data_IF_506513942505
#
_entry.id   IF_506513942505
#
_cell.length_a   1.000
_cell.length_b   1.000
_cell.length_c   1.000
_cell.angle_alpha   90.00
_cell.angle_beta   90.00
_cell.angle_gamma   90.00
#
_symmetry.space_group_name_H-M   'P 1'
#
loop_
_entity.id
_entity.type
_entity.pdbx_description
1 polymer ?
2 polymer ?
3 non-polymer ?
4 water ?
#
# COMPACT_ATOMS: atom_id res chain seq x y z
N UNK A 8 -13.97 -22.12 -9.63
CA UNK A 8 -14.38 -23.05 -8.61
C UNK A 8 -14.37 -22.42 -7.21
N UNK A 9 -13.60 -22.98 -6.30
CA UNK A 9 -14.17 -23.56 -5.10
C UNK A 9 -14.67 -22.48 -4.19
N UNK A 10 -14.31 -21.25 -4.50
CA UNK A 10 -14.19 -20.20 -3.53
C UNK A 10 -15.30 -19.21 -3.78
N UNK A 11 -15.60 -19.07 -5.04
CA UNK A 11 -16.63 -18.17 -5.54
C UNK A 11 -18.03 -18.70 -5.24
N UNK A 12 -18.12 -19.99 -4.92
CA UNK A 12 -19.41 -20.63 -4.65
C UNK A 12 -19.81 -20.48 -3.19
N UNK A 13 -18.81 -20.44 -2.31
CA UNK A 13 -19.05 -20.37 -0.87
C UNK A 13 -19.73 -19.06 -0.48
N UNK A 14 -20.64 -19.14 0.49
CA UNK A 14 -21.28 -17.95 1.03
C UNK A 14 -20.30 -17.17 1.89
N UNK A 15 -20.71 -15.98 2.32
CA UNK A 15 -19.86 -15.13 3.15
C UNK A 15 -19.53 -15.81 4.47
N UNK A 16 -20.51 -16.51 5.03
CA UNK A 16 -20.31 -17.25 6.27
C UNK A 16 -19.33 -18.40 6.08
N UNK A 17 -19.47 -19.11 4.96
CA UNK A 17 -18.55 -20.21 4.65
C UNK A 17 -17.15 -19.68 4.37
N UNK A 18 -17.09 -18.49 3.78
CA UNK A 18 -15.81 -17.83 3.52
C UNK A 18 -15.11 -17.48 4.82
N UNK A 19 -15.84 -16.86 5.74
CA UNK A 19 -15.29 -16.49 7.04
C UNK A 19 -14.82 -17.71 7.83
N UNK A 20 -15.68 -18.72 7.91
CA UNK A 20 -15.37 -19.93 8.66
C UNK A 20 -14.15 -20.66 8.09
N UNK A 21 -14.00 -20.60 6.77
CA UNK A 21 -12.85 -21.22 6.12
C UNK A 21 -11.56 -20.49 6.50
N UNK A 22 -11.62 -19.15 6.51
CA UNK A 22 -10.46 -18.34 6.84
C UNK A 22 -10.10 -18.46 8.32
N UNK A 23 -11.13 -18.55 9.17
CA UNK A 23 -10.91 -18.68 10.61
C UNK A 23 -10.26 -20.02 10.96
N UNK A 24 -10.71 -21.07 10.30
CA UNK A 24 -10.17 -22.41 10.55
C UNK A 24 -8.78 -22.56 9.95
N UNK A 25 -8.45 -21.67 9.02
CA UNK A 25 -7.17 -21.72 8.33
C UNK A 25 -6.11 -20.92 9.07
N UNK A 26 -6.52 -20.19 10.10
CA UNK A 26 -5.62 -19.31 10.85
C UNK A 26 -4.39 -20.03 11.38
N UNK A 27 -3.21 -19.46 11.13
CA UNK A 27 -1.96 -20.00 11.65
C UNK A 27 -1.88 -19.84 13.16
N UNK A 28 -1.16 -20.76 13.83
CA UNK A 28 -1.04 -20.69 15.30
C UNK A 28 -0.09 -19.57 15.74
N UNK A 29 -0.22 -19.16 17.00
CA UNK A 29 0.69 -18.18 17.56
C UNK A 29 1.90 -18.88 18.15
N UNK A 30 3.05 -18.71 17.49
CA UNK A 30 4.27 -19.40 17.91
C UNK A 30 4.97 -18.66 19.04
N UNK A 31 5.84 -19.38 19.75
CA UNK A 31 6.59 -18.79 20.85
C UNK A 31 8.02 -18.46 20.44
N UNK A 32 8.61 -17.49 21.12
CA UNK A 32 9.99 -17.12 20.88
C UNK A 32 10.93 -18.06 21.65
N UNK A 33 12.20 -18.02 21.31
CA UNK A 33 13.19 -18.83 22.00
C UNK A 33 13.39 -18.34 23.43
N UNK A 34 13.43 -19.26 24.38
CA UNK A 34 13.60 -18.91 25.78
C UNK A 34 15.07 -18.96 26.20
N UNK A 39 15.32 -8.66 25.13
CA UNK A 39 16.66 -8.68 24.54
C UNK A 39 17.22 -7.30 24.38
N UNK A 40 18.53 -7.17 24.56
CA UNK A 40 19.15 -5.88 24.43
C UNK A 40 20.35 -5.82 23.53
N UNK A 41 20.47 -6.73 22.60
CA UNK A 41 21.62 -6.68 21.73
C UNK A 41 21.13 -6.67 20.29
N UNK A 42 21.87 -6.07 19.37
CA UNK A 42 21.51 -6.14 17.98
C UNK A 42 21.52 -7.59 17.52
N UNK A 43 22.52 -8.35 17.88
CA UNK A 43 22.62 -9.72 17.43
C UNK A 43 21.56 -10.66 17.96
N UNK A 44 21.30 -10.52 19.25
CA UNK A 44 20.30 -11.29 19.96
C UNK A 44 18.86 -10.95 19.56
N UNK A 45 18.66 -9.67 19.35
CA UNK A 45 17.37 -9.11 18.98
C UNK A 45 16.92 -9.63 17.62
N UNK A 46 17.77 -9.43 16.62
CA UNK A 46 17.50 -9.90 15.27
C UNK A 46 17.48 -11.43 15.23
N UNK A 47 18.31 -12.05 16.07
CA UNK A 47 18.36 -13.50 16.15
C UNK A 47 17.04 -14.11 16.54
N UNK A 48 16.40 -13.54 17.56
CA UNK A 48 15.11 -14.02 18.03
C UNK A 48 14.01 -13.75 17.00
N UNK A 49 14.07 -12.59 16.37
CA UNK A 49 13.06 -12.22 15.37
C UNK A 49 13.20 -13.05 14.10
N UNK A 50 14.44 -13.27 13.68
CA UNK A 50 14.72 -14.08 12.49
C UNK A 50 14.26 -15.52 12.70
N UNK A 51 14.56 -16.07 13.88
CA UNK A 51 14.16 -17.42 14.23
C UNK A 51 12.64 -17.57 14.25
N UNK A 52 11.97 -16.56 14.80
CA UNK A 52 10.52 -16.57 14.89
C UNK A 52 9.87 -16.46 13.51
N UNK A 53 10.37 -15.52 12.71
CA UNK A 53 9.82 -15.27 11.38
C UNK A 53 9.95 -16.49 10.48
N UNK A 54 11.10 -17.17 10.56
CA UNK A 54 11.34 -18.36 9.75
C UNK A 54 10.36 -19.48 10.06
N UNK A 55 10.09 -19.69 11.35
CA UNK A 55 9.15 -20.72 11.77
C UNK A 55 7.71 -20.31 11.46
N UNK A 56 7.46 -19.01 11.40
CA UNK A 56 6.14 -18.50 11.05
C UNK A 56 5.86 -18.67 9.56
N UNK A 57 6.91 -18.58 8.75
CA UNK A 57 6.78 -18.71 7.30
C UNK A 57 6.25 -20.09 6.92
N UNK A 58 6.70 -21.11 7.63
CA UNK A 58 6.27 -22.49 7.36
C UNK A 58 4.77 -22.64 7.60
N UNK A 59 4.26 -21.99 8.64
CA UNK A 59 2.84 -22.04 8.95
C UNK A 59 2.03 -21.15 7.99
N UNK A 60 2.66 -20.09 7.52
CA UNK A 60 2.01 -19.17 6.58
C UNK A 60 1.71 -19.87 5.25
N UNK A 61 2.68 -20.63 4.76
CA UNK A 61 2.55 -21.37 3.52
C UNK A 61 1.37 -22.34 3.57
N UNK A 62 1.21 -23.01 4.71
CA UNK A 62 0.11 -23.94 4.89
C UNK A 62 -1.22 -23.22 5.10
N UNK A 63 -1.15 -22.05 5.73
CA UNK A 63 -2.33 -21.19 5.86
C UNK A 63 -2.77 -20.71 4.48
N UNK A 64 -1.79 -20.35 3.66
CA UNK A 64 -2.05 -19.88 2.30
C UNK A 64 -2.74 -20.95 1.48
N UNK A 65 -2.37 -22.21 1.74
CA UNK A 65 -2.99 -23.34 1.05
C UNK A 65 -4.47 -23.44 1.36
N UNK A 66 -4.84 -23.15 2.61
CA UNK A 66 -6.23 -23.25 3.03
C UNK A 66 -7.01 -21.98 2.70
N UNK A 67 -6.37 -21.03 2.04
CA UNK A 67 -7.05 -19.84 1.56
C UNK A 67 -7.80 -20.16 0.27
N UNK A 68 -9.14 -20.05 0.31
CA UNK A 68 -10.00 -20.39 -0.84
C UNK A 68 -9.63 -19.63 -2.11
N UNK A 69 -9.26 -20.37 -3.15
CA UNK A 69 -8.86 -19.77 -4.42
C UNK A 69 -7.37 -19.85 -4.67
N UNK A 70 -6.59 -19.84 -3.59
CA UNK A 70 -5.14 -19.89 -3.69
C UNK A 70 -4.67 -21.22 -4.26
N UNK A 71 -5.40 -22.28 -3.96
CA UNK A 71 -5.07 -23.62 -4.44
C UNK A 71 -5.22 -23.70 -5.96
N UNK A 72 -6.24 -23.03 -6.48
CA UNK A 72 -6.55 -23.07 -7.90
C UNK A 72 -5.43 -22.45 -8.75
N UNK A 73 -4.66 -21.56 -8.13
CA UNK A 73 -3.53 -20.93 -8.81
C UNK A 73 -2.44 -21.93 -9.11
N UNK A 74 -1.70 -21.70 -10.18
CA UNK A 74 -0.54 -22.54 -10.52
C UNK A 74 0.55 -22.36 -9.46
N UNK A 75 1.48 -23.31 -9.42
CA UNK A 75 2.55 -23.28 -8.42
C UNK A 75 3.38 -22.01 -8.52
N UNK A 76 3.73 -21.64 -9.75
CA UNK A 76 4.57 -20.46 -10.00
C UNK A 76 3.91 -19.18 -9.47
N UNK A 77 2.59 -19.07 -9.65
CA UNK A 77 1.86 -17.90 -9.19
C UNK A 77 1.69 -17.92 -7.67
N UNK A 78 1.57 -19.11 -7.11
CA UNK A 78 1.50 -19.26 -5.65
C UNK A 78 2.81 -18.80 -5.03
N UNK A 79 3.92 -19.15 -5.68
CA UNK A 79 5.24 -18.74 -5.24
C UNK A 79 5.40 -17.22 -5.28
N UNK A 80 4.97 -16.63 -6.40
CA UNK A 80 5.10 -15.19 -6.61
C UNK A 80 4.35 -14.38 -5.57
N UNK A 81 3.11 -14.77 -5.28
CA UNK A 81 2.29 -14.05 -4.31
C UNK A 81 2.86 -14.13 -2.90
N UNK A 82 3.36 -15.31 -2.53
CA UNK A 82 3.96 -15.50 -1.21
C UNK A 82 5.26 -14.71 -1.07
N UNK A 83 6.08 -14.74 -2.11
CA UNK A 83 7.35 -14.01 -2.11
C UNK A 83 7.12 -12.50 -2.00
N UNK A 84 5.98 -12.04 -2.50
CA UNK A 84 5.68 -10.62 -2.54
C UNK A 84 5.13 -10.08 -1.22
N UNK A 85 4.30 -10.88 -0.55
CA UNK A 85 3.54 -10.37 0.59
C UNK A 85 3.89 -11.02 1.93
N UNK A 86 4.95 -11.84 1.96
CA UNK A 86 5.28 -12.59 3.17
C UNK A 86 5.54 -11.70 4.37
N UNK A 87 6.21 -10.57 4.15
CA UNK A 87 6.52 -9.67 5.25
C UNK A 87 5.28 -8.86 5.62
N UNK A 88 4.46 -8.53 4.64
CA UNK A 88 3.19 -7.86 4.89
C UNK A 88 2.30 -8.73 5.78
N UNK A 89 2.21 -10.01 5.43
CA UNK A 89 1.38 -10.96 6.17
C UNK A 89 1.92 -11.18 7.59
N UNK A 90 3.25 -11.22 7.72
CA UNK A 90 3.87 -11.32 9.02
C UNK A 90 3.56 -10.10 9.88
N UNK A 91 3.60 -8.92 9.26
CA UNK A 91 3.42 -7.67 9.99
C UNK A 91 1.97 -7.44 10.42
N UNK A 92 1.02 -7.76 9.53
CA UNK A 92 -0.39 -7.55 9.86
C UNK A 92 -0.83 -8.54 10.94
N UNK A 93 -0.18 -9.69 11.01
CA UNK A 93 -0.43 -10.65 12.05
C UNK A 93 0.09 -10.14 13.38
N UNK A 94 1.31 -9.59 13.34
CA UNK A 94 1.93 -8.99 14.50
C UNK A 94 1.07 -7.85 15.06
N UNK A 95 0.63 -6.98 14.17
CA UNK A 95 -0.22 -5.85 14.52
C UNK A 95 -1.52 -6.33 15.18
N UNK A 96 -2.10 -7.40 14.63
CA UNK A 96 -3.33 -7.96 15.19
C UNK A 96 -3.11 -8.55 16.57
N UNK A 97 -1.96 -9.20 16.78
CA UNK A 97 -1.63 -9.78 18.08
C UNK A 97 -1.37 -8.71 19.13
N UNK A 98 -0.98 -7.53 18.68
CA UNK A 98 -0.58 -6.45 19.57
C UNK A 98 -1.73 -5.49 19.88
N UNK A 99 -2.93 -5.82 19.42
CA UNK A 99 -4.09 -4.94 19.61
C UNK A 99 -4.40 -4.72 21.08
N UNK A 100 -4.59 -5.79 21.83
CA UNK A 100 -4.92 -5.69 23.25
C UNK A 100 -3.65 -5.48 24.09
N UNK A 101 -2.58 -5.02 23.45
CA UNK A 101 -1.37 -4.62 24.15
C UNK A 101 -0.90 -3.26 23.64
N UNK A 102 -1.62 -2.18 23.99
CA UNK A 102 -1.34 -0.83 23.49
C UNK A 102 0.06 -0.35 23.83
N UNK A 103 0.77 0.18 22.84
CA UNK A 103 2.13 0.66 23.03
C UNK A 103 3.13 -0.48 23.08
N UNK A 104 2.66 -1.69 22.78
CA UNK A 104 3.51 -2.87 22.80
C UNK A 104 3.35 -3.68 21.52
N UNK A 105 4.38 -4.45 21.19
CA UNK A 105 4.32 -5.36 20.04
C UNK A 105 4.50 -6.80 20.50
N UNK A 106 3.46 -7.61 20.29
CA UNK A 106 3.49 -9.00 20.70
C UNK A 106 3.96 -9.89 19.55
N UNK A 107 5.28 -10.03 19.42
CA UNK A 107 5.85 -10.95 18.44
C UNK A 107 5.53 -12.37 18.83
N UNK A 108 5.59 -12.62 20.13
CA UNK A 108 5.27 -13.93 20.69
C UNK A 108 4.69 -13.72 22.09
N UNK A 109 3.91 -14.68 22.60
CA UNK A 109 3.35 -14.56 23.95
C UNK A 109 4.43 -14.38 25.02
N UNK A 110 5.63 -14.88 24.73
CA UNK A 110 6.76 -14.73 25.64
C UNK A 110 7.76 -13.68 25.14
N UNK A 111 7.29 -12.77 24.29
CA UNK A 111 8.15 -11.75 23.72
C UNK A 111 7.41 -10.43 23.49
N UNK A 112 7.19 -9.68 24.56
CA UNK A 112 6.57 -8.36 24.46
C UNK A 112 7.64 -7.28 24.36
N UNK A 113 7.48 -6.40 23.38
CA UNK A 113 8.49 -5.38 23.11
C UNK A 113 7.90 -3.99 22.92
N UNK A 114 8.58 -2.98 23.48
CA UNK A 114 8.20 -1.60 23.24
C UNK A 114 9.23 -0.94 22.33
N UNK A 115 8.99 0.31 21.95
CA UNK A 115 9.81 0.98 20.95
C UNK A 115 11.26 1.21 21.41
N UNK A 116 11.49 1.18 22.72
CA UNK A 116 12.81 1.40 23.26
C UNK A 116 13.78 0.26 22.95
N UNK A 117 13.27 -0.96 22.90
CA UNK A 117 14.09 -2.13 22.67
C UNK A 117 14.43 -2.29 21.19
N UNK A 118 13.83 -1.45 20.36
CA UNK A 118 14.13 -1.46 18.93
C UNK A 118 15.31 -0.57 18.59
N UNK A 119 15.87 0.07 19.61
CA UNK A 119 17.01 0.98 19.42
C UNK A 119 18.29 0.20 19.15
N UNK A 120 18.28 -1.09 19.48
CA UNK A 120 19.42 -1.96 19.24
C UNK A 120 19.70 -2.07 17.75
N UNK A 121 18.65 -2.36 17.00
CA UNK A 121 18.76 -2.59 15.56
C UNK A 121 18.41 -1.33 14.77
N UNK A 122 19.28 -0.98 13.82
CA UNK A 122 19.08 0.21 12.99
C UNK A 122 17.82 0.10 12.13
N UNK A 123 17.01 1.15 12.13
CA UNK A 123 15.81 1.19 11.31
C UNK A 123 14.61 0.52 11.97
N UNK A 124 14.85 -0.18 13.06
CA UNK A 124 13.80 -0.93 13.73
C UNK A 124 12.84 -0.02 14.49
N UNK A 125 13.38 1.08 15.03
CA UNK A 125 12.56 2.04 15.77
C UNK A 125 11.49 2.67 14.87
N UNK A 126 11.89 3.07 13.68
CA UNK A 126 10.96 3.68 12.73
C UNK A 126 9.84 2.72 12.35
N UNK A 127 10.20 1.48 12.08
CA UNK A 127 9.22 0.46 11.72
C UNK A 127 8.34 0.11 12.92
N UNK A 128 8.93 0.11 14.11
CA UNK A 128 8.20 -0.15 15.35
C UNK A 128 7.06 0.84 15.54
N UNK A 129 7.36 2.12 15.36
CA UNK A 129 6.35 3.17 15.53
C UNK A 129 5.24 3.04 14.51
N UNK A 130 5.59 2.66 13.29
CA UNK A 130 4.61 2.45 12.24
C UNK A 130 3.73 1.23 12.56
N UNK A 131 4.35 0.21 13.15
CA UNK A 131 3.62 -0.98 13.57
C UNK A 131 2.68 -0.64 14.73
N UNK A 132 3.17 0.16 15.67
CA UNK A 132 2.37 0.58 16.81
C UNK A 132 1.22 1.47 16.37
N UNK A 133 1.48 2.34 15.40
CA UNK A 133 0.45 3.23 14.87
C UNK A 133 -0.64 2.44 14.16
N UNK A 134 -0.25 1.33 13.54
CA UNK A 134 -1.19 0.47 12.85
C UNK A 134 -2.07 -0.28 13.86
N UNK A 135 -1.43 -0.77 14.92
CA UNK A 135 -2.15 -1.47 15.99
C UNK A 135 -3.11 -0.52 16.71
N UNK A 136 -2.68 0.72 16.86
CA UNK A 136 -3.52 1.75 17.47
C UNK A 136 -4.74 2.04 16.62
N UNK A 137 -4.58 1.90 15.31
CA UNK A 137 -5.68 2.15 14.38
C UNK A 137 -6.71 1.03 14.41
N UNK A 138 -6.25 -0.21 14.50
CA UNK A 138 -7.15 -1.36 14.60
C UNK A 138 -7.97 -1.28 15.88
N UNK A 139 -7.33 -0.81 16.95
CA UNK A 139 -8.01 -0.63 18.23
C UNK A 139 -9.13 0.39 18.12
N UNK A 140 -8.81 1.55 17.56
CA UNK A 140 -9.77 2.63 17.41
C UNK A 140 -10.93 2.24 16.50
N UNK A 141 -10.63 1.43 15.49
CA UNK A 141 -11.65 0.95 14.56
C UNK A 141 -12.38 -0.27 15.12
N UNK A 142 -11.85 -0.83 16.20
CA UNK A 142 -12.37 -2.05 16.81
C UNK A 142 -12.44 -3.18 15.78
N UNK A 143 -11.29 -3.45 15.15
CA UNK A 143 -11.19 -4.48 14.13
C UNK A 143 -11.54 -5.86 14.67
N UNK A 144 -12.43 -6.57 13.96
CA UNK A 144 -12.82 -7.91 14.36
C UNK A 144 -11.92 -8.95 13.70
N UNK A 145 -11.88 -10.14 14.30
CA UNK A 145 -11.08 -11.23 13.77
C UNK A 145 -11.57 -11.69 12.41
N UNK A 146 -12.88 -11.61 12.21
CA UNK A 146 -13.48 -11.98 10.93
C UNK A 146 -13.04 -11.00 9.83
N UNK A 147 -12.82 -9.76 10.22
CA UNK A 147 -12.36 -8.74 9.28
C UNK A 147 -10.85 -8.85 9.05
N UNK A 148 -10.13 -9.22 10.11
CA UNK A 148 -8.68 -9.37 10.03
C UNK A 148 -8.27 -10.48 9.07
N UNK A 149 -8.93 -11.64 9.17
CA UNK A 149 -8.60 -12.76 8.32
C UNK A 149 -8.93 -12.46 6.86
N UNK A 150 -9.90 -11.56 6.64
CA UNK A 150 -10.24 -11.12 5.30
C UNK A 150 -9.16 -10.21 4.75
N UNK A 151 -8.67 -9.29 5.57
CA UNK A 151 -7.63 -8.36 5.18
C UNK A 151 -6.33 -9.07 4.84
N UNK A 152 -6.01 -10.10 5.62
CA UNK A 152 -4.77 -10.85 5.43
C UNK A 152 -4.82 -11.67 4.15
N UNK A 153 -5.98 -12.22 3.84
CA UNK A 153 -6.17 -12.98 2.60
C UNK A 153 -6.08 -12.07 1.38
N UNK A 154 -6.55 -10.84 1.54
CA UNK A 154 -6.51 -9.84 0.47
C UNK A 154 -5.06 -9.50 0.13
N UNK A 155 -4.25 -9.25 1.15
CA UNK A 155 -2.83 -8.95 0.98
C UNK A 155 -2.13 -10.04 0.18
N UNK A 156 -2.41 -11.29 0.53
CA UNK A 156 -1.80 -12.44 -0.15
C UNK A 156 -2.13 -12.47 -1.64
N UNK A 157 -3.38 -12.13 -1.98
CA UNK A 157 -3.84 -12.22 -3.35
C UNK A 157 -3.56 -10.95 -4.16
N UNK A 158 -3.60 -9.80 -3.49
CA UNK A 158 -3.48 -8.53 -4.18
C UNK A 158 -2.04 -8.07 -4.43
N UNK A 159 -1.21 -8.14 -3.39
CA UNK A 159 0.12 -7.53 -3.40
C UNK A 159 0.98 -7.84 -4.63
N UNK A 160 0.87 -9.06 -5.15
CA UNK A 160 1.68 -9.48 -6.28
C UNK A 160 0.91 -9.78 -7.55
N UNK A 161 -0.32 -9.28 -7.63
CA UNK A 161 -1.18 -9.57 -8.76
C UNK A 161 -0.80 -8.76 -10.00
N UNK A 162 -0.04 -7.69 -9.80
CA UNK A 162 0.36 -6.82 -10.91
C UNK A 162 1.85 -6.95 -11.22
N UNK A 163 2.46 -8.04 -10.79
CA UNK A 163 3.87 -8.29 -11.05
C UNK A 163 4.10 -9.73 -11.51
N UNK A 175 -4.55 -13.62 -13.65
CA UNK A 175 -4.84 -12.49 -12.77
C UNK A 175 -6.34 -12.24 -12.67
N UNK A 176 -7.08 -12.72 -13.67
CA UNK A 176 -8.52 -12.50 -13.73
C UNK A 176 -9.24 -13.29 -12.64
N UNK A 177 -8.74 -14.50 -12.37
CA UNK A 177 -9.32 -15.35 -11.33
C UNK A 177 -9.09 -14.76 -9.94
N UNK A 178 -7.90 -14.18 -9.74
CA UNK A 178 -7.55 -13.59 -8.45
C UNK A 178 -8.46 -12.41 -8.12
N UNK A 179 -8.79 -11.62 -9.15
CA UNK A 179 -9.69 -10.48 -8.98
C UNK A 179 -11.08 -10.94 -8.54
N UNK A 180 -11.50 -12.09 -9.06
CA UNK A 180 -12.81 -12.66 -8.73
C UNK A 180 -12.86 -13.09 -7.27
N UNK A 181 -11.75 -13.64 -6.77
CA UNK A 181 -11.67 -14.07 -5.38
C UNK A 181 -11.59 -12.85 -4.47
N UNK A 182 -10.88 -11.82 -4.92
CA UNK A 182 -10.78 -10.57 -4.18
C UNK A 182 -12.15 -9.92 -4.01
N UNK A 183 -12.97 -10.01 -5.05
CA UNK A 183 -14.33 -9.49 -5.00
C UNK A 183 -15.18 -10.26 -3.98
N UNK A 184 -14.91 -11.56 -3.87
CA UNK A 184 -15.63 -12.42 -2.94
C UNK A 184 -15.33 -12.02 -1.50
N UNK A 185 -14.07 -11.69 -1.22
CA UNK A 185 -13.65 -11.27 0.10
C UNK A 185 -14.21 -9.88 0.40
N UNK A 186 -14.37 -9.07 -0.65
CA UNK A 186 -15.00 -7.76 -0.52
C UNK A 186 -16.46 -7.91 -0.13
N UNK A 187 -17.17 -8.80 -0.83
CA UNK A 187 -18.56 -9.11 -0.50
C UNK A 187 -18.66 -9.66 0.91
N UNK A 188 -17.61 -10.37 1.32
CA UNK A 188 -17.56 -10.97 2.66
C UNK A 188 -17.40 -9.90 3.73
N UNK A 189 -16.52 -8.92 3.48
CA UNK A 189 -16.31 -7.83 4.41
C UNK A 189 -17.58 -6.98 4.60
N UNK A 190 -18.24 -6.68 3.50
CA UNK A 190 -19.49 -5.92 3.54
C UNK A 190 -20.55 -6.69 4.32
N UNK A 191 -20.57 -8.01 4.13
CA UNK A 191 -21.50 -8.88 4.84
C UNK A 191 -21.29 -8.82 6.35
N UNK A 192 -20.02 -8.80 6.76
CA UNK A 192 -19.68 -8.73 8.18
C UNK A 192 -20.14 -7.41 8.79
N UNK A 193 -19.97 -6.32 8.04
CA UNK A 193 -20.35 -5.01 8.51
C UNK A 193 -21.87 -4.84 8.50
N UNK A 194 -22.52 -5.48 7.53
CA UNK A 194 -23.98 -5.44 7.43
C UNK A 194 -24.62 -6.27 8.54
N UNK A 195 -23.89 -7.29 9.00
CA UNK A 195 -24.37 -8.14 10.09
C UNK A 195 -23.96 -7.56 11.44
N UNK A 196 -23.36 -6.37 11.41
CA UNK A 196 -22.92 -5.71 12.63
C UNK A 196 -23.85 -4.56 12.99
N UNK A 197 -24.75 -4.21 12.08
CA UNK A 197 -25.73 -3.16 12.32
C UNK A 197 -25.33 -1.81 11.75
N UNK A 198 -24.34 -1.82 10.85
CA UNK A 198 -23.90 -0.60 10.20
C UNK A 198 -24.74 -0.26 8.99
N UNK A 199 -25.00 1.03 8.79
CA UNK A 199 -25.76 1.50 7.64
C UNK A 199 -24.92 1.38 6.38
N UNK A 200 -25.56 1.57 5.21
CA UNK A 200 -24.86 1.48 3.93
C UNK A 200 -23.68 2.43 3.84
N UNK A 201 -23.89 3.66 4.29
CA UNK A 201 -22.83 4.67 4.27
C UNK A 201 -21.67 4.24 5.16
N UNK A 202 -22.00 3.64 6.29
CA UNK A 202 -20.99 3.17 7.23
C UNK A 202 -20.27 1.92 6.72
N UNK A 203 -20.92 1.21 5.80
CA UNK A 203 -20.36 -0.03 5.27
C UNK A 203 -19.24 0.25 4.27
N UNK A 204 -19.45 1.15 3.32
CA UNK A 204 -18.47 1.53 2.35
C UNK A 204 -17.31 2.21 3.01
N UNK A 205 -17.67 3.06 3.93
CA UNK A 205 -16.67 3.89 4.59
C UNK A 205 -15.67 3.05 5.37
N UNK A 206 -16.17 2.14 6.20
CA UNK A 206 -15.31 1.27 6.99
C UNK A 206 -14.48 0.37 6.08
N UNK A 207 -15.08 -0.07 4.97
CA UNK A 207 -14.37 -0.86 3.97
C UNK A 207 -13.17 -0.08 3.44
N UNK A 208 -13.40 1.18 3.12
CA UNK A 208 -12.33 2.05 2.61
C UNK A 208 -11.25 2.26 3.67
N UNK A 209 -11.67 2.49 4.90
CA UNK A 209 -10.74 2.73 6.01
C UNK A 209 -9.82 1.53 6.23
N UNK A 210 -10.35 0.33 6.06
CA UNK A 210 -9.58 -0.90 6.25
C UNK A 210 -8.57 -1.12 5.13
N UNK A 211 -9.01 -0.91 3.89
CA UNK A 211 -8.17 -1.16 2.73
C UNK A 211 -7.05 -0.13 2.59
N UNK A 212 -7.29 1.08 3.09
CA UNK A 212 -6.28 2.13 3.03
C UNK A 212 -5.12 1.82 3.98
N UNK A 213 -5.39 1.04 5.01
CA UNK A 213 -4.36 0.62 5.96
C UNK A 213 -3.38 -0.32 5.27
N UNK A 214 -3.87 -1.11 4.32
CA UNK A 214 -3.04 -2.03 3.57
C UNK A 214 -1.95 -1.30 2.78
N UNK A 215 -2.19 -0.03 2.47
CA UNK A 215 -1.20 0.80 1.82
C UNK A 215 -0.04 1.08 2.79
N UNK A 216 -0.36 1.24 4.06
CA UNK A 216 0.64 1.48 5.08
C UNK A 216 1.41 0.21 5.40
N UNK A 217 0.71 -0.93 5.38
CA UNK A 217 1.34 -2.22 5.62
C UNK A 217 2.35 -2.53 4.53
N UNK A 218 2.01 -2.16 3.30
CA UNK A 218 2.94 -2.28 2.18
C UNK A 218 4.19 -1.45 2.41
N UNK A 219 3.99 -0.25 2.95
CA UNK A 219 5.09 0.68 3.21
C UNK A 219 6.05 0.12 4.27
N UNK A 220 5.48 -0.43 5.34
CA UNK A 220 6.29 -1.00 6.41
C UNK A 220 7.08 -2.20 5.92
N UNK A 221 6.46 -3.00 5.05
CA UNK A 221 7.12 -4.16 4.48
C UNK A 221 8.31 -3.78 3.63
N UNK A 222 8.13 -2.76 2.78
CA UNK A 222 9.21 -2.27 1.94
C UNK A 222 10.35 -1.68 2.75
N UNK A 223 10.00 -0.94 3.80
CA UNK A 223 11.00 -0.38 4.71
C UNK A 223 11.70 -1.50 5.48
N UNK A 224 10.94 -2.53 5.86
CA UNK A 224 11.49 -3.67 6.57
C UNK A 224 12.35 -4.53 5.67
N UNK A 225 11.97 -4.62 4.41
CA UNK A 225 12.67 -5.45 3.44
C UNK A 225 14.08 -4.92 3.18
N UNK A 226 14.19 -3.61 2.96
CA UNK A 226 15.47 -3.00 2.63
C UNK A 226 16.43 -3.00 3.81
N UNK A 227 15.87 -3.02 5.03
CA UNK A 227 16.69 -3.10 6.24
C UNK A 227 17.23 -4.51 6.43
N UNK A 228 16.41 -5.50 6.14
CA UNK A 228 16.82 -6.89 6.21
C UNK A 228 17.91 -7.19 5.19
N UNK A 229 17.75 -6.62 3.98
CA UNK A 229 18.74 -6.79 2.93
C UNK A 229 20.03 -6.05 3.26
N UNK A 230 19.90 -4.96 4.03
CA UNK A 230 21.05 -4.17 4.44
C UNK A 230 21.95 -4.96 5.39
N UNK A 231 21.32 -5.63 6.35
CA UNK A 231 22.07 -6.42 7.34
C UNK A 231 22.26 -7.86 6.87
N UNK A 232 21.89 -8.12 5.62
CA UNK A 232 22.14 -9.42 5.00
C UNK A 232 23.49 -9.43 4.31
N UNK A 233 23.82 -8.31 3.65
CA UNK A 233 25.13 -8.16 3.01
C UNK A 233 26.18 -7.77 4.04
N UNK A 234 25.73 -7.21 5.16
CA UNK A 234 26.62 -6.83 6.25
C UNK A 234 26.70 -7.95 7.29
N UNK A 235 26.59 -9.19 6.81
CA UNK A 235 26.63 -10.38 7.66
C UNK A 235 25.57 -10.36 8.75
N UNK A 237 23.12 -10.78 11.74
CA UNK A 237 22.46 -12.06 12.01
C UNK A 237 22.29 -12.88 10.75
N UNK A 238 22.75 -14.15 10.78
CA UNK A 238 22.62 -15.06 9.64
C UNK A 238 21.18 -15.47 9.38
N UNK A 239 20.58 -14.92 8.32
CA UNK A 239 19.21 -15.24 7.96
C UNK A 239 19.07 -16.70 7.54
N UNK A 240 17.91 -17.28 7.77
CA UNK A 240 17.65 -18.66 7.38
C UNK A 240 17.59 -18.79 5.87
N UNK A 241 17.78 -20.01 5.36
CA UNK A 241 17.78 -20.25 3.93
C UNK A 241 16.44 -19.89 3.28
N UNK A 242 15.35 -20.17 3.99
CA UNK A 242 14.02 -19.83 3.50
C UNK A 242 13.85 -18.32 3.42
N UNK A 243 14.23 -17.63 4.50
CA UNK A 243 14.15 -16.17 4.55
C UNK A 243 15.01 -15.53 3.46
N UNK A 244 16.18 -16.09 3.22
CA UNK A 244 17.07 -15.58 2.19
C UNK A 244 16.43 -15.69 0.81
N UNK A 245 15.71 -16.79 0.58
CA UNK A 245 15.01 -16.98 -0.69
C UNK A 245 13.87 -15.97 -0.85
N UNK A 246 13.11 -15.76 0.22
CA UNK A 246 12.03 -14.79 0.21
C UNK A 246 12.56 -13.38 0.01
N UNK A 247 13.72 -13.11 0.60
CA UNK A 247 14.33 -11.79 0.55
C UNK A 247 14.93 -11.49 -0.82
N UNK A 248 15.49 -12.51 -1.46
CA UNK A 248 16.11 -12.35 -2.77
C UNK A 248 15.08 -12.18 -3.87
N UNK A 249 13.82 -12.40 -3.55
CA UNK A 249 12.73 -12.20 -4.49
C UNK A 249 12.47 -10.71 -4.69
N UNK A 250 12.89 -9.91 -3.71
CA UNK A 250 12.75 -8.46 -3.78
C UNK A 250 14.08 -7.80 -4.16
N UNK A 251 14.97 -8.60 -4.75
CA UNK A 251 16.30 -8.14 -5.16
C UNK A 251 17.07 -7.53 -3.99
N UNK B 9 -16.45 23.64 7.14
CA UNK B 9 -15.33 23.97 6.28
C UNK B 9 -15.46 23.31 4.92
N UNK B 10 -14.68 22.26 4.70
CA UNK B 10 -14.73 21.52 3.45
C UNK B 10 -15.48 20.20 3.64
N UNK B 11 -16.02 20.01 4.84
CA UNK B 11 -16.76 18.80 5.17
C UNK B 11 -18.26 18.99 4.96
N UNK B 12 -18.62 19.99 4.16
CA UNK B 12 -20.02 20.29 3.88
C UNK B 12 -20.32 20.22 2.39
N UNK B 13 -19.27 20.18 1.58
CA UNK B 13 -19.42 20.13 0.13
C UNK B 13 -20.07 18.81 -0.31
N UNK B 14 -21.06 18.91 -1.19
CA UNK B 14 -21.72 17.72 -1.71
C UNK B 14 -20.78 16.91 -2.59
N UNK B 15 -21.23 15.75 -3.04
CA UNK B 15 -20.42 14.86 -3.88
C UNK B 15 -20.06 15.54 -5.19
N UNK B 16 -21.01 16.30 -5.74
CA UNK B 16 -20.78 17.03 -6.99
C UNK B 16 -19.78 18.16 -6.80
N UNK B 17 -19.92 18.89 -5.69
CA UNK B 17 -19.03 20.00 -5.39
C UNK B 17 -17.62 19.49 -5.08
N UNK B 18 -17.54 18.32 -4.46
CA UNK B 18 -16.26 17.69 -4.16
C UNK B 18 -15.50 17.37 -5.45
N UNK B 19 -16.21 16.74 -6.40
CA UNK B 19 -15.63 16.39 -7.68
C UNK B 19 -15.18 17.63 -8.45
N UNK B 20 -16.07 18.61 -8.54
CA UNK B 20 -15.79 19.85 -9.26
C UNK B 20 -14.59 20.59 -8.67
N UNK B 21 -14.47 20.56 -7.34
CA UNK B 21 -13.35 21.21 -6.67
C UNK B 21 -12.05 20.53 -7.03
N UNK B 22 -12.05 19.20 -7.07
CA UNK B 22 -10.86 18.43 -7.42
C UNK B 22 -10.52 18.57 -8.90
N UNK B 23 -11.54 18.56 -9.75
CA UNK B 23 -11.34 18.70 -11.19
C UNK B 23 -10.77 20.07 -11.55
N UNK B 24 -11.22 21.11 -10.84
CA UNK B 24 -10.74 22.46 -11.06
C UNK B 24 -9.33 22.64 -10.50
N UNK B 25 -8.97 21.76 -9.56
CA UNK B 25 -7.66 21.84 -8.92
C UNK B 25 -6.61 21.08 -9.72
N UNK B 26 -7.06 20.36 -10.75
CA UNK B 26 -6.17 19.51 -11.54
C UNK B 26 -5.01 20.29 -12.16
N UNK B 27 -3.78 19.83 -11.90
CA UNK B 27 -2.58 20.43 -12.47
C UNK B 27 -2.48 20.11 -13.95
N UNK B 28 -1.73 20.94 -14.70
CA UNK B 28 -1.57 20.71 -16.14
C UNK B 28 -0.53 19.63 -16.45
N UNK B 29 -0.54 19.11 -17.68
CA UNK B 29 0.41 18.08 -18.11
C UNK B 29 1.65 18.74 -18.71
N UNK B 30 2.70 18.84 -17.90
CA UNK B 30 3.90 19.55 -18.32
C UNK B 30 4.69 18.82 -19.41
N UNK B 31 5.37 19.60 -20.26
CA UNK B 31 6.19 19.06 -21.32
C UNK B 31 7.63 18.87 -20.85
N UNK B 32 8.34 17.95 -21.48
CA UNK B 32 9.75 17.72 -21.17
C UNK B 32 10.63 18.41 -22.19
N UNK B 33 11.94 18.35 -21.98
CA UNK B 33 12.89 18.98 -22.90
C UNK B 33 13.29 18.01 -24.01
N UNK B 37 14.71 14.94 -28.97
CA UNK B 37 14.07 13.81 -29.62
C UNK B 37 15.07 12.95 -30.39
N UNK B 38 16.23 12.71 -29.76
CA UNK B 38 17.29 11.82 -30.24
C UNK B 38 18.18 11.21 -29.13
N UNK B 39 18.89 10.09 -29.50
CA UNK B 39 18.40 8.88 -28.84
C UNK B 39 18.56 8.83 -27.35
N UNK B 40 19.73 9.20 -26.89
CA UNK B 40 20.60 8.12 -26.46
C UNK B 40 20.19 7.35 -25.20
N UNK B 41 19.93 8.03 -24.10
CA UNK B 41 20.86 7.84 -22.98
C UNK B 41 20.25 7.62 -21.60
N UNK B 42 20.82 6.72 -20.83
CA UNK B 42 20.37 6.52 -19.46
C UNK B 42 20.58 7.72 -18.51
N UNK B 43 21.71 8.40 -18.57
CA UNK B 43 21.91 9.52 -17.67
C UNK B 43 20.96 10.57 -18.14
N UNK B 44 20.89 10.67 -19.44
CA UNK B 44 20.17 11.78 -20.01
C UNK B 44 18.72 11.48 -19.71
N UNK B 45 18.39 10.23 -19.67
CA UNK B 45 17.04 9.80 -19.46
C UNK B 45 16.57 10.26 -18.10
N UNK B 46 17.40 10.08 -17.10
CA UNK B 46 16.95 10.35 -15.75
C UNK B 46 17.16 11.79 -15.41
N UNK B 47 17.92 12.45 -16.24
CA UNK B 47 18.09 13.89 -16.17
C UNK B 47 16.81 14.60 -16.60
N UNK B 48 16.15 14.08 -17.62
CA UNK B 48 14.91 14.65 -18.12
C UNK B 48 13.76 14.39 -17.14
N UNK B 49 13.68 13.17 -16.63
CA UNK B 49 12.62 12.80 -15.69
C UNK B 49 12.74 13.59 -14.39
N UNK B 50 13.97 13.92 -14.02
CA UNK B 50 14.24 14.73 -12.83
C UNK B 50 13.80 16.16 -13.06
N UNK B 51 14.12 16.71 -14.22
CA UNK B 51 13.72 18.06 -14.59
C UNK B 51 12.21 18.21 -14.67
N UNK B 52 11.54 17.17 -15.18
CA UNK B 52 10.09 17.17 -15.31
C UNK B 52 9.40 17.07 -13.95
N UNK B 53 9.84 16.12 -13.14
CA UNK B 53 9.27 15.90 -11.81
C UNK B 53 9.45 17.13 -10.93
N UNK B 54 10.59 17.79 -11.07
CA UNK B 54 10.88 19.00 -10.29
C UNK B 54 9.87 20.11 -10.57
N UNK B 55 9.52 20.29 -11.84
CA UNK B 55 8.55 21.31 -12.22
C UNK B 55 7.12 20.84 -11.89
N UNK B 56 6.91 19.53 -11.92
CA UNK B 56 5.62 18.96 -11.54
C UNK B 56 5.36 19.13 -10.05
N UNK B 57 6.43 19.12 -9.26
CA UNK B 57 6.32 19.28 -7.82
C UNK B 57 5.69 20.62 -7.45
N UNK B 58 6.13 21.68 -8.13
CA UNK B 58 5.64 23.02 -7.85
C UNK B 58 4.13 23.12 -8.06
N UNK B 59 3.65 22.47 -9.13
CA UNK B 59 2.21 22.43 -9.40
C UNK B 59 1.49 21.56 -8.38
N UNK B 60 2.12 20.47 -7.97
CA UNK B 60 1.53 19.56 -6.99
C UNK B 60 1.34 20.23 -5.64
N UNK B 61 2.33 20.99 -5.22
CA UNK B 61 2.29 21.71 -3.96
C UNK B 61 1.10 22.66 -3.91
N UNK B 62 0.90 23.41 -4.99
CA UNK B 62 -0.21 24.35 -5.08
C UNK B 62 -1.52 23.64 -5.40
N UNK B 63 -1.42 22.41 -5.90
CA UNK B 63 -2.60 21.57 -6.11
C UNK B 63 -3.12 21.06 -4.77
N UNK B 64 -2.18 20.69 -3.90
CA UNK B 64 -2.51 20.19 -2.57
C UNK B 64 -3.27 21.23 -1.76
N UNK B 65 -2.92 22.50 -1.96
CA UNK B 65 -3.57 23.61 -1.28
C UNK B 65 -5.07 23.64 -1.61
N UNK B 66 -5.40 23.31 -2.85
CA UNK B 66 -6.79 23.37 -3.31
C UNK B 66 -7.57 22.11 -2.94
N UNK B 67 -6.87 21.11 -2.40
CA UNK B 67 -7.53 19.90 -1.93
C UNK B 67 -8.31 20.20 -0.65
N UNK B 68 -9.63 19.94 -0.66
CA UNK B 68 -10.52 20.22 0.46
C UNK B 68 -10.05 19.61 1.78
N UNK B 69 -9.72 20.47 2.74
CA UNK B 69 -9.31 20.02 4.06
C UNK B 69 -7.81 20.11 4.31
N UNK B 70 -7.04 20.14 3.22
CA UNK B 70 -5.59 20.17 3.32
C UNK B 70 -5.08 21.50 3.86
N UNK B 71 -5.79 22.58 3.56
CA UNK B 71 -5.40 23.91 4.00
C UNK B 71 -5.76 24.12 5.47
N UNK B 72 -6.60 23.24 6.00
CA UNK B 72 -7.04 23.34 7.39
C UNK B 72 -6.03 22.69 8.34
N UNK B 73 -4.99 22.10 7.78
CA UNK B 73 -3.96 21.45 8.57
C UNK B 73 -2.76 22.37 8.77
N UNK B 74 -1.95 22.08 9.79
CA UNK B 74 -0.79 22.91 10.10
C UNK B 74 0.29 22.78 9.04
N UNK B 75 1.23 23.72 9.03
CA UNK B 75 2.31 23.74 8.06
C UNK B 75 3.18 22.48 8.20
N UNK B 76 3.33 22.00 9.42
CA UNK B 76 4.13 20.81 9.69
C UNK B 76 3.53 19.57 9.04
N UNK B 77 2.23 19.38 9.21
CA UNK B 77 1.56 18.20 8.66
C UNK B 77 1.48 18.24 7.14
N UNK B 78 1.25 19.43 6.59
CA UNK B 78 1.18 19.60 5.15
C UNK B 78 2.52 19.23 4.50
N UNK B 79 3.61 19.59 5.16
CA UNK B 79 4.94 19.23 4.68
C UNK B 79 5.13 17.71 4.73
N UNK B 80 4.75 17.11 5.84
CA UNK B 80 4.91 15.67 6.04
C UNK B 80 4.10 14.85 5.04
N UNK B 81 2.86 15.27 4.79
CA UNK B 81 1.99 14.55 3.86
C UNK B 81 2.53 14.59 2.43
N UNK B 82 3.04 15.76 2.04
CA UNK B 82 3.61 15.92 0.70
C UNK B 82 4.94 15.18 0.57
N UNK B 83 5.73 15.20 1.64
CA UNK B 83 7.01 14.48 1.65
C UNK B 83 6.79 12.98 1.52
N UNK B 84 5.67 12.50 2.04
CA UNK B 84 5.40 11.07 2.06
C UNK B 84 4.81 10.55 0.74
N UNK B 85 4.04 11.38 0.05
CA UNK B 85 3.25 10.89 -1.07
C UNK B 85 3.57 11.56 -2.42
N UNK B 86 4.61 12.38 -2.47
CA UNK B 86 4.90 13.14 -3.68
C UNK B 86 5.21 12.23 -4.87
N UNK B 87 5.91 11.14 -4.64
CA UNK B 87 6.25 10.22 -5.71
C UNK B 87 5.04 9.38 -6.11
N UNK B 88 4.18 9.09 -5.13
CA UNK B 88 2.94 8.36 -5.40
C UNK B 88 2.03 9.18 -6.31
N UNK B 89 1.86 10.46 -5.97
CA UNK B 89 1.01 11.36 -6.73
C UNK B 89 1.54 11.54 -8.15
N UNK B 90 2.87 11.62 -8.28
CA UNK B 90 3.51 11.72 -9.58
C UNK B 90 3.25 10.48 -10.43
N UNK B 91 3.34 9.31 -9.80
CA UNK B 91 3.23 8.05 -10.51
C UNK B 91 1.80 7.72 -10.92
N UNK B 92 0.82 8.04 -10.08
CA UNK B 92 -0.57 7.78 -10.41
C UNK B 92 -1.03 8.75 -11.50
N UNK B 93 -0.38 9.91 -11.56
CA UNK B 93 -0.63 10.87 -12.63
C UNK B 93 -0.05 10.36 -13.93
N UNK B 94 1.15 9.80 -13.84
CA UNK B 94 1.83 9.20 -14.98
C UNK B 94 1.00 8.05 -15.55
N UNK B 95 0.54 7.19 -14.66
CA UNK B 95 -0.28 6.03 -15.03
C UNK B 95 -1.58 6.49 -15.68
N UNK B 96 -2.18 7.55 -15.15
CA UNK B 96 -3.41 8.10 -15.69
C UNK B 96 -3.23 8.64 -17.10
N UNK B 97 -2.08 9.28 -17.34
CA UNK B 97 -1.77 9.83 -18.65
C UNK B 97 -1.64 8.72 -19.69
N UNK B 98 -1.10 7.59 -19.26
CA UNK B 98 -0.76 6.50 -20.18
C UNK B 98 -1.87 5.46 -20.33
N UNK B 99 -3.08 5.84 -19.94
CA UNK B 99 -4.23 4.93 -20.03
C UNK B 99 -4.50 4.47 -21.45
N UNK B 100 -4.69 5.44 -22.35
CA UNK B 100 -4.99 5.12 -23.74
C UNK B 100 -3.72 5.01 -24.57
N UNK B 101 -2.62 4.66 -23.91
CA UNK B 101 -1.36 4.38 -24.60
C UNK B 101 -0.79 3.04 -24.13
N UNK B 102 -1.38 1.93 -24.60
CA UNK B 102 -0.99 0.59 -24.15
C UNK B 102 0.46 0.26 -24.50
N UNK B 103 1.20 -0.22 -23.49
CA UNK B 103 2.58 -0.62 -23.70
C UNK B 103 3.56 0.54 -23.63
N UNK B 104 3.05 1.74 -23.38
CA UNK B 104 3.88 2.93 -23.31
C UNK B 104 3.52 3.80 -22.12
N UNK B 105 4.49 4.60 -21.67
CA UNK B 105 4.27 5.53 -20.58
C UNK B 105 4.35 6.97 -21.06
N UNK B 106 3.29 7.73 -20.81
CA UNK B 106 3.22 9.13 -21.22
C UNK B 106 3.74 10.05 -20.12
N UNK B 107 5.06 10.18 -20.02
CA UNK B 107 5.67 11.09 -19.07
C UNK B 107 5.35 12.53 -19.44
N UNK B 108 5.31 12.79 -20.73
CA UNK B 108 4.98 14.10 -21.28
C UNK B 108 4.41 13.90 -22.67
N UNK B 109 3.53 14.83 -23.12
CA UNK B 109 2.90 14.69 -24.44
C UNK B 109 3.91 14.51 -25.58
N UNK B 110 5.13 14.99 -25.36
CA UNK B 110 6.21 14.78 -26.31
C UNK B 110 7.22 13.77 -25.80
N UNK B 111 6.73 12.77 -25.06
CA UNK B 111 7.62 11.77 -24.46
C UNK B 111 6.90 10.44 -24.21
N UNK B 112 6.85 9.60 -25.23
CA UNK B 112 6.31 8.25 -25.09
C UNK B 112 7.43 7.23 -24.99
N UNK B 113 7.56 6.61 -23.81
CA UNK B 113 8.61 5.63 -23.59
C UNK B 113 8.03 4.21 -23.49
N UNK B 114 8.64 3.28 -24.22
CA UNK B 114 8.26 1.88 -24.10
C UNK B 114 9.17 1.17 -23.11
N UNK B 115 8.90 -0.11 -22.86
CA UNK B 115 9.63 -0.86 -21.85
C UNK B 115 11.10 -1.06 -22.19
N UNK B 116 11.40 -1.20 -23.48
CA UNK B 116 12.75 -1.55 -23.92
C UNK B 116 13.73 -0.37 -23.96
N UNK B 117 13.25 0.82 -23.64
CA UNK B 117 14.11 2.01 -23.67
C UNK B 117 14.76 2.26 -22.32
N UNK B 122 19.00 1.58 -14.32
CA UNK B 122 19.11 0.65 -13.20
C UNK B 122 17.82 0.61 -12.39
N UNK B 123 17.12 -0.51 -12.44
CA UNK B 123 15.86 -0.67 -11.72
C UNK B 123 14.69 -0.01 -12.41
N UNK B 124 14.99 0.68 -13.51
CA UNK B 124 13.99 1.42 -14.26
C UNK B 124 12.91 0.51 -14.87
N UNK B 125 13.36 -0.54 -15.56
CA UNK B 125 12.46 -1.43 -16.28
C UNK B 125 11.56 -2.24 -15.34
N UNK B 126 12.01 -2.43 -14.10
CA UNK B 126 11.22 -3.15 -13.11
C UNK B 126 10.01 -2.30 -12.71
N UNK B 127 10.24 -1.03 -12.46
CA UNK B 127 9.18 -0.09 -12.11
C UNK B 127 8.35 0.25 -13.33
N UNK B 128 9.01 0.27 -14.49
CA UNK B 128 8.35 0.54 -15.77
C UNK B 128 7.22 -0.45 -16.01
N UNK B 129 7.51 -1.74 -15.81
CA UNK B 129 6.52 -2.80 -16.00
C UNK B 129 5.39 -2.70 -14.99
N UNK B 130 5.72 -2.30 -13.76
CA UNK B 130 4.70 -2.11 -12.73
C UNK B 130 3.81 -0.93 -13.08
N UNK B 131 4.41 0.13 -13.61
CA UNK B 131 3.67 1.30 -14.05
C UNK B 131 2.78 0.95 -15.25
N UNK B 132 3.32 0.15 -16.16
CA UNK B 132 2.56 -0.30 -17.33
C UNK B 132 1.39 -1.19 -16.91
N UNK B 133 1.63 -2.05 -15.93
CA UNK B 133 0.58 -2.95 -15.44
C UNK B 133 -0.52 -2.16 -14.74
N UNK B 134 -0.14 -1.11 -14.04
CA UNK B 134 -1.09 -0.25 -13.36
C UNK B 134 -1.97 0.49 -14.36
N UNK B 135 -1.36 0.93 -15.45
CA UNK B 135 -2.08 1.64 -16.51
C UNK B 135 -3.03 0.70 -17.23
N UNK B 136 -2.59 -0.54 -17.44
CA UNK B 136 -3.42 -1.56 -18.07
C UNK B 136 -4.63 -1.88 -17.17
N UNK B 137 -4.43 -1.76 -15.86
CA UNK B 137 -5.49 -2.01 -14.90
C UNK B 137 -6.55 -0.90 -14.97
N UNK B 138 -6.09 0.34 -15.11
CA UNK B 138 -7.00 1.47 -15.25
C UNK B 138 -7.83 1.35 -16.52
N UNK B 139 -7.19 0.89 -17.59
CA UNK B 139 -7.85 0.71 -18.88
C UNK B 139 -8.89 -0.38 -18.81
N UNK B 140 -8.55 -1.46 -18.11
CA UNK B 140 -9.46 -2.59 -17.93
C UNK B 140 -10.69 -2.18 -17.14
N UNK B 141 -10.48 -1.42 -16.07
CA UNK B 141 -11.57 -0.98 -15.21
C UNK B 141 -12.30 0.23 -15.78
N UNK B 142 -11.75 0.79 -16.86
CA UNK B 142 -12.28 2.01 -17.47
C UNK B 142 -12.40 3.13 -16.44
N UNK B 143 -11.26 3.50 -15.86
CA UNK B 143 -11.23 4.51 -14.81
C UNK B 143 -11.70 5.87 -15.31
N UNK B 144 -12.58 6.51 -14.55
CA UNK B 144 -13.08 7.83 -14.88
C UNK B 144 -12.25 8.92 -14.21
N UNK B 145 -12.17 10.08 -14.84
CA UNK B 145 -11.41 11.20 -14.32
C UNK B 145 -11.90 11.67 -12.97
N UNK B 146 -13.20 11.50 -12.73
CA UNK B 146 -13.80 11.85 -11.45
C UNK B 146 -13.33 10.92 -10.36
N UNK B 147 -13.08 9.66 -10.72
CA UNK B 147 -12.57 8.67 -9.78
C UNK B 147 -11.08 8.86 -9.53
N UNK B 148 -10.36 9.25 -10.58
CA UNK B 148 -8.92 9.46 -10.51
C UNK B 148 -8.55 10.58 -9.53
N UNK B 149 -9.23 11.72 -9.66
CA UNK B 149 -8.94 12.86 -8.80
C UNK B 149 -9.26 12.56 -7.34
N UNK B 150 -10.20 11.64 -7.12
CA UNK B 150 -10.53 11.19 -5.78
C UNK B 150 -9.41 10.34 -5.20
N UNK B 151 -8.96 9.37 -6.00
CA UNK B 151 -7.88 8.48 -5.59
C UNK B 151 -6.59 9.25 -5.29
N UNK B 152 -6.28 10.22 -6.14
CA UNK B 152 -5.07 11.02 -6.00
C UNK B 152 -5.13 11.86 -4.73
N UNK B 153 -6.32 12.35 -4.39
CA UNK B 153 -6.51 13.13 -3.17
C UNK B 153 -6.44 12.22 -1.95
N UNK B 154 -6.90 10.98 -2.10
CA UNK B 154 -6.83 9.99 -1.03
C UNK B 154 -5.37 9.70 -0.68
N UNK B 155 -4.55 9.55 -1.72
CA UNK B 155 -3.12 9.31 -1.54
C UNK B 155 -2.46 10.41 -0.70
N UNK B 156 -2.76 11.65 -1.03
CA UNK B 156 -2.18 12.80 -0.34
C UNK B 156 -2.48 12.79 1.16
N UNK B 157 -3.71 12.43 1.51
CA UNK B 157 -4.17 12.49 2.89
C UNK B 157 -3.89 11.21 3.68
N UNK B 158 -3.88 10.07 3.00
CA UNK B 158 -3.76 8.79 3.67
C UNK B 158 -2.33 8.30 3.83
N UNK B 159 -1.45 8.61 2.88
CA UNK B 159 -0.10 8.05 2.86
C UNK B 159 0.72 8.35 4.11
N UNK B 160 0.59 9.56 4.65
CA UNK B 160 1.36 9.95 5.81
C UNK B 160 0.51 10.25 7.03
N UNK B 161 -0.61 9.56 7.17
CA UNK B 161 -1.52 9.80 8.28
C UNK B 161 -1.16 8.92 9.49
N UNK B 162 -0.35 7.90 9.25
CA UNK B 162 0.05 6.98 10.33
C UNK B 162 1.57 6.92 10.48
N UNK B 163 2.24 8.05 10.24
CA UNK B 163 3.69 8.09 10.32
C UNK B 163 4.17 9.11 11.35
N UNK B 172 -2.20 14.56 21.79
CA UNK B 172 -2.27 15.99 21.50
C UNK B 172 -3.07 16.25 20.23
N UNK B 173 -2.43 16.08 19.08
CA UNK B 173 -3.05 16.39 17.79
C UNK B 173 -3.89 15.22 17.28
N UNK B 174 -5.12 15.52 16.90
CA UNK B 174 -6.02 14.51 16.33
C UNK B 174 -5.98 14.57 14.82
N UNK B 175 -6.24 13.42 14.19
CA UNK B 175 -6.29 13.33 12.74
C UNK B 175 -7.64 12.81 12.29
N UNK B 176 -8.66 13.02 13.13
CA UNK B 176 -10.02 12.64 12.82
C UNK B 176 -10.58 13.50 11.70
N UNK B 177 -10.02 14.70 11.56
CA UNK B 177 -10.40 15.60 10.47
C UNK B 177 -10.02 14.99 9.13
N UNK B 178 -8.81 14.43 9.07
CA UNK B 178 -8.32 13.78 7.86
C UNK B 178 -9.17 12.56 7.52
N UNK B 179 -9.54 11.80 8.55
CA UNK B 179 -10.41 10.64 8.37
C UNK B 179 -11.79 11.07 7.90
N UNK B 180 -12.26 12.22 8.38
CA UNK B 180 -13.56 12.74 8.00
C UNK B 180 -13.58 13.14 6.52
N UNK B 181 -12.48 13.73 6.06
CA UNK B 181 -12.35 14.10 4.65
C UNK B 181 -12.22 12.85 3.79
N UNK B 182 -11.46 11.88 4.28
CA UNK B 182 -11.29 10.60 3.59
C UNK B 182 -12.61 9.86 3.45
N UNK B 183 -13.41 9.87 4.52
CA UNK B 183 -14.73 9.25 4.51
C UNK B 183 -15.64 9.97 3.51
N UNK B 184 -15.41 11.27 3.34
CA UNK B 184 -16.19 12.07 2.41
C UNK B 184 -15.88 11.69 0.97
N UNK B 185 -14.59 11.54 0.68
CA UNK B 185 -14.14 11.14 -0.65
C UNK B 185 -14.62 9.72 -0.97
N UNK B 186 -14.73 8.89 0.07
CA UNK B 186 -15.30 7.56 -0.08
C UNK B 186 -16.75 7.66 -0.53
N UNK B 187 -17.51 8.54 0.14
CA UNK B 187 -18.89 8.81 -0.24
C UNK B 187 -18.95 9.39 -1.63
N UNK B 188 -17.99 10.26 -1.94
CA UNK B 188 -17.89 10.88 -3.25
C UNK B 188 -17.70 9.83 -4.34
N UNK B 189 -16.78 8.91 -4.10
CA UNK B 189 -16.52 7.81 -5.03
C UNK B 189 -17.78 6.96 -5.24
N UNK B 190 -18.42 6.58 -4.15
CA UNK B 190 -19.63 5.75 -4.20
C UNK B 190 -20.76 6.46 -4.95
N UNK B 191 -20.92 7.75 -4.70
CA UNK B 191 -21.96 8.55 -5.36
C UNK B 191 -21.79 8.56 -6.87
N UNK B 192 -20.54 8.59 -7.32
CA UNK B 192 -20.23 8.57 -8.74
C UNK B 192 -20.63 7.25 -9.38
N UNK B 193 -20.37 6.16 -8.66
CA UNK B 193 -20.61 4.82 -9.18
C UNK B 193 -22.10 4.46 -9.15
N UNK B 194 -22.82 5.02 -8.20
CA UNK B 194 -24.26 4.83 -8.13
C UNK B 194 -24.93 5.56 -9.28
N UNK B 195 -24.31 6.66 -9.72
CA UNK B 195 -24.81 7.42 -10.86
C UNK B 195 -24.40 6.74 -12.16
N UNK B 196 -23.45 5.83 -12.08
CA UNK B 196 -22.98 5.08 -13.24
C UNK B 196 -23.86 3.86 -13.49
N UNK B 197 -24.85 3.66 -12.63
CA UNK B 197 -25.80 2.57 -12.78
C UNK B 197 -25.34 1.27 -12.16
N UNK B 198 -24.23 1.31 -11.42
CA UNK B 198 -23.69 0.11 -10.78
C UNK B 198 -24.54 -0.30 -9.59
N UNK B 199 -24.72 -1.61 -9.41
CA UNK B 199 -25.45 -2.14 -8.27
C UNK B 199 -24.63 -1.99 -7.00
N UNK B 200 -25.27 -2.13 -5.86
CA UNK B 200 -24.60 -1.98 -4.56
C UNK B 200 -23.41 -2.94 -4.43
N UNK B 201 -23.57 -4.15 -4.94
CA UNK B 201 -22.49 -5.13 -4.90
C UNK B 201 -21.34 -4.66 -5.80
N UNK B 202 -21.69 -4.17 -6.98
CA UNK B 202 -20.70 -3.64 -7.93
C UNK B 202 -20.05 -2.37 -7.38
N UNK B 203 -20.74 -1.70 -6.48
CA UNK B 203 -20.23 -0.46 -5.88
C UNK B 203 -19.14 -0.75 -4.84
N UNK B 204 -19.37 -1.72 -3.99
CA UNK B 204 -18.36 -2.14 -3.04
C UNK B 204 -17.15 -2.72 -3.69
N UNK B 205 -17.36 -3.56 -4.67
CA UNK B 205 -16.28 -4.27 -5.35
C UNK B 205 -15.29 -3.33 -6.03
N UNK B 206 -15.80 -2.51 -6.93
CA UNK B 206 -14.96 -1.58 -7.69
C UNK B 206 -14.30 -0.55 -6.75
N UNK B 207 -14.99 -0.19 -5.67
CA UNK B 207 -14.40 0.66 -4.65
C UNK B 207 -13.18 -0.01 -4.05
N UNK B 208 -13.31 -1.30 -3.75
CA UNK B 208 -12.20 -2.09 -3.22
C UNK B 208 -11.07 -2.19 -4.23
N UNK B 209 -11.44 -2.43 -5.49
CA UNK B 209 -10.47 -2.55 -6.57
C UNK B 209 -9.62 -1.30 -6.73
N UNK B 210 -10.25 -0.14 -6.61
CA UNK B 210 -9.55 1.13 -6.74
C UNK B 210 -8.55 1.35 -5.62
N UNK B 211 -8.95 1.02 -4.40
CA UNK B 211 -8.12 1.26 -3.23
C UNK B 211 -7.00 0.24 -3.07
N UNK B 212 -7.16 -0.93 -3.69
CA UNK B 212 -6.12 -1.94 -3.66
C UNK B 212 -4.97 -1.57 -4.59
N UNK B 213 -5.28 -0.74 -5.59
CA UNK B 213 -4.27 -0.25 -6.52
C UNK B 213 -3.30 0.69 -5.81
N UNK B 214 -3.82 1.44 -4.84
CA UNK B 214 -3.01 2.36 -4.05
C UNK B 214 -1.91 1.63 -3.29
N UNK B 215 -2.14 0.36 -3.01
CA UNK B 215 -1.13 -0.48 -2.37
C UNK B 215 0.06 -0.70 -3.32
N UNK B 216 -0.25 -0.88 -4.59
CA UNK B 216 0.77 -1.06 -5.61
C UNK B 216 1.46 0.27 -5.92
N UNK B 217 0.68 1.34 -5.89
CA UNK B 217 1.20 2.68 -6.12
C UNK B 217 2.19 3.05 -5.02
N UNK B 218 1.86 2.65 -3.79
CA UNK B 218 2.78 2.79 -2.66
C UNK B 218 4.05 2.00 -2.91
N UNK B 219 3.89 0.78 -3.40
CA UNK B 219 5.00 -0.12 -3.66
C UNK B 219 5.95 0.45 -4.70
N UNK B 220 5.38 0.90 -5.82
CA UNK B 220 6.17 1.50 -6.89
C UNK B 220 6.93 2.73 -6.41
N UNK B 221 6.31 3.48 -5.50
CA UNK B 221 6.95 4.67 -4.94
C UNK B 221 8.14 4.29 -4.07
N UNK B 222 7.95 3.29 -3.21
CA UNK B 222 9.03 2.81 -2.34
C UNK B 222 10.23 2.32 -3.14
N UNK B 223 9.96 1.49 -4.14
CA UNK B 223 11.01 0.98 -5.02
C UNK B 223 11.63 2.13 -5.81
N UNK B 224 10.80 3.08 -6.19
CA UNK B 224 11.26 4.25 -6.92
C UNK B 224 12.07 5.18 -6.05
N UNK B 225 11.68 5.28 -4.78
CA UNK B 225 12.35 6.17 -3.84
C UNK B 225 13.78 5.72 -3.58
N UNK B 226 13.96 4.43 -3.31
CA UNK B 226 15.27 3.90 -2.93
C UNK B 226 16.27 3.93 -4.08
N UNK B 227 15.77 3.82 -5.31
CA UNK B 227 16.64 3.92 -6.48
C UNK B 227 17.10 5.36 -6.67
N UNK B 228 16.30 6.30 -6.20
CA UNK B 228 16.62 7.71 -6.36
C UNK B 228 17.71 8.16 -5.38
N UNK B 229 17.63 7.73 -4.12
CA UNK B 229 18.66 8.10 -3.17
C UNK B 229 19.78 7.06 -3.13
N UNK B 230 19.91 6.30 -4.21
CA UNK B 230 21.06 5.42 -4.41
C UNK B 230 21.96 6.05 -5.46
N UNK B 231 21.38 6.93 -6.28
CA UNK B 231 22.13 7.65 -7.30
C UNK B 231 22.31 9.11 -6.88
N UNK B 232 22.11 9.37 -5.59
CA UNK B 232 22.23 10.72 -5.05
C UNK B 232 23.68 11.04 -4.67
N UNK B 239 19.10 15.42 -8.97
CA UNK B 239 20.04 16.48 -8.65
C UNK B 239 19.31 17.77 -8.27
N UNK B 240 18.02 17.82 -8.57
CA UNK B 240 17.20 19.00 -8.27
C UNK B 240 17.18 19.32 -6.78
N UNK B 241 17.13 20.61 -6.45
CA UNK B 241 17.17 21.05 -5.07
C UNK B 241 15.94 20.66 -4.27
N UNK B 242 14.76 20.89 -4.84
CA UNK B 242 13.51 20.55 -4.16
C UNK B 242 13.38 19.04 -4.01
N UNK B 243 13.78 18.30 -5.05
CA UNK B 243 13.72 16.85 -5.02
C UNK B 243 14.63 16.26 -3.95
N UNK B 244 15.77 16.90 -3.72
CA UNK B 244 16.71 16.44 -2.70
C UNK B 244 16.10 16.51 -1.30
N UNK B 245 15.28 17.53 -1.07
CA UNK B 245 14.60 17.68 0.22
C UNK B 245 13.50 16.64 0.38
N UNK B 246 12.75 16.39 -0.69
CA UNK B 246 11.68 15.40 -0.67
C UNK B 246 12.26 13.99 -0.52
N UNK B 247 13.42 13.77 -1.12
CA UNK B 247 14.04 12.45 -1.14
C UNK B 247 14.72 12.11 0.20
N UNK B 248 15.32 13.13 0.82
CA UNK B 248 15.98 12.93 2.11
C UNK B 248 14.97 12.68 3.22
N UNK B 249 13.70 13.00 2.96
CA UNK B 249 12.64 12.79 3.93
C UNK B 249 12.44 11.30 4.22
N UNK B 250 12.86 10.46 3.28
CA UNK B 250 12.78 9.02 3.46
C UNK B 250 14.11 8.45 3.93
N UNK C 2 15.83 -25.85 -6.72
CA UNK C 2 15.17 -24.65 -7.21
C UNK C 2 14.88 -23.67 -6.08
N UNK C 3 13.88 -24.00 -5.26
CA UNK C 3 13.51 -23.15 -4.13
C UNK C 3 12.86 -23.97 -3.02
N UNK C 4 13.11 -23.56 -1.78
CA UNK C 4 12.53 -24.23 -0.62
C UNK C 4 11.02 -23.98 -0.58
N UNK C 5 10.62 -22.81 -1.05
CA UNK C 5 9.21 -22.43 -1.10
C UNK C 5 8.42 -23.39 -1.99
N UNK C 6 9.08 -23.94 -3.00
CA UNK C 6 8.46 -24.92 -3.89
C UNK C 6 8.05 -26.17 -3.15
N UNK C 7 8.98 -26.74 -2.39
CA UNK C 7 8.74 -28.00 -1.68
C UNK C 7 7.66 -27.86 -0.61
N UNK C 8 7.70 -26.75 0.13
CA UNK C 8 6.75 -26.52 1.20
C UNK C 8 5.35 -26.24 0.66
N UNK C 9 5.28 -25.77 -0.58
CA UNK C 9 3.99 -25.52 -1.23
C UNK C 9 3.40 -26.80 -1.80
N UNK C 10 4.24 -27.82 -1.97
CA UNK C 10 3.78 -29.10 -2.50
C UNK C 10 3.57 -30.12 -1.39
N UNK C 11 4.34 -29.99 -0.33
CA UNK C 11 4.24 -30.90 0.81
C UNK C 11 3.17 -30.43 1.80
N UNK D 3 13.26 24.63 4.75
CA UNK D 3 12.86 23.73 3.67
C UNK D 3 12.14 24.49 2.57
N UNK D 4 12.44 24.13 1.32
CA UNK D 4 11.80 24.74 0.16
C UNK D 4 10.31 24.44 0.13
N UNK D 5 9.96 23.21 0.50
CA UNK D 5 8.58 22.77 0.54
C UNK D 5 7.73 23.62 1.47
N UNK D 6 8.28 23.94 2.64
CA UNK D 6 7.59 24.76 3.62
C UNK D 6 7.43 26.20 3.11
N UNK D 7 8.43 26.66 2.35
CA UNK D 7 8.42 28.01 1.82
C UNK D 7 7.39 28.15 0.69
N UNK D 8 7.28 27.10 -0.13
CA UNK D 8 6.35 27.11 -1.25
C UNK D 8 4.91 26.95 -0.78
N UNK D 9 4.74 26.35 0.39
CA UNK D 9 3.42 26.23 1.01
C UNK D 9 3.00 27.56 1.61
N UNK D 10 3.95 28.47 1.78
CA UNK D 10 3.69 29.80 2.30
C UNK D 10 3.45 30.79 1.16
N UNK D 11 4.30 30.70 0.13
CA UNK D 11 4.21 31.61 -1.01
C UNK D 11 3.09 31.22 -1.96
#
# INVERSE_FOLDING_TARGET
>A
IKRSKKNSLALSLTADQMVSALLDAEPPILYSEYDPTRPFSEASMMGLLTNLADRELVHMINWAKRVPGFVDLTLHDQVHLLECAWLEILMIGLVWRSMEHPGKLLFAPNLLLDRNQGKCVEGMVEIFDMLLATSSRFRMMNLQGEEFVCLKSIILLNSGVYTFLSSTLKSLEEKDHIHRVLDKITDTLIHLMAKAGLTLQQQHQRLAQLLLILSHIRHMSNKGMEHLYSMKCKNVVPLSDLLLEMLDAHRLHAPTS
>B
IKRSKKNSLALSLTADQMVSALLDAEPPILYSEYDPTRPFSEASMMGLLTNLADRELVHMINWAKRVPGFVDLTLHDQVHLLECAWLEILMIGLVWRSMEHPGKLLFAPNLLLDRNQGKCVEGMVEIFDMLLATSSRFRMMNLQGEEFVCLKSIILLNSGVYTFLSSTLKSLEEKDHIHRVLDKITDTLIHLMAKAGLTLQQQHQRLAQLLLILSHIRHMSNKGMEHLYSMKCKNVVPLSDLLLEMLDAHRLHAPTS
>C
KHKILHRLLQDSSS
>D
KHKILHRLLQDSSS
#
